data_IF_732398363286
#
_entry.id   IF_732398363286
#
_cell.length_a   1.000
_cell.length_b   1.000
_cell.length_c   1.000
_cell.angle_alpha   90.00
_cell.angle_beta   90.00
_cell.angle_gamma   90.00
#
_symmetry.space_group_name_H-M   'P 1'
#
loop_
_entity.id
_entity.type
_entity.pdbx_description
1 polymer ?
#
# COMPACT_ATOMS: atom_id res chain seq x y z
N UNK A 1 -9.59 -8.05 -6.54
CA UNK A 1 -10.16 -6.76 -7.77
C UNK A 1 -8.79 -6.26 -7.77
N UNK A 2 -8.41 -5.78 -8.85
CA UNK A 2 -7.69 -5.25 -9.40
C UNK A 2 -7.19 -4.13 -10.13
N UNK A 3 -6.57 -2.85 -9.50
CA UNK A 3 -6.38 -1.65 -9.60
C UNK A 3 -5.35 -1.24 -10.71
N UNK A 4 -4.89 -0.03 -11.49
CA UNK A 4 -3.39 -0.16 -12.22
C UNK A 4 -3.46 1.03 -11.62
N UNK A 5 -2.45 1.70 -11.26
CA UNK A 5 -2.24 3.13 -10.62
C UNK A 5 -0.76 3.89 -11.94
N UNK A 6 -0.85 4.61 -12.07
CA UNK A 6 0.16 5.33 -12.53
C UNK A 6 0.85 5.81 -11.10
N UNK A 7 2.62 5.38 -11.91
CA UNK A 7 3.29 5.86 -10.29
C UNK A 7 4.55 6.79 -10.82
N UNK A 8 4.73 7.77 -9.61
CA UNK A 8 6.03 8.86 -9.98
C UNK A 8 7.32 8.02 -9.64
N UNK A 9 8.00 8.97 -10.46
CA UNK A 9 9.70 8.63 -11.00
C UNK A 9 10.27 8.84 -9.22
N UNK A 10 10.34 6.97 -8.95
CA UNK A 10 11.26 7.10 -8.21
C UNK A 10 10.56 7.08 -6.86
N UNK A 11 8.98 7.04 -6.82
CA UNK A 11 7.71 7.00 -5.85
C UNK A 11 8.06 5.69 -4.82
N UNK A 12 8.34 6.76 -3.42
CA UNK A 12 7.94 5.52 -2.33
C UNK A 12 6.39 4.83 -2.06
N UNK A 13 6.49 4.01 -1.46
CA UNK A 13 4.96 3.01 -0.81
C UNK A 13 4.41 4.29 -0.26
N UNK A 14 4.94 4.85 0.94
CA UNK A 14 4.81 6.08 1.60
C UNK A 14 3.82 7.52 0.71
N UNK A 15 4.77 7.71 0.29
CA UNK A 15 4.22 8.68 -0.80
C UNK A 15 3.28 8.45 -1.93
N UNK A 16 3.27 7.25 -2.54
CA UNK A 16 2.08 6.85 -2.95
C UNK A 16 0.85 6.74 -1.89
N UNK A 17 0.46 5.99 -0.87
CA UNK A 17 -0.49 6.40 0.46
C UNK A 17 -0.68 7.63 0.71
N UNK A 18 0.01 8.91 0.79
CA UNK A 18 -0.58 9.77 0.85
C UNK A 18 -0.85 10.46 0.03
N UNK A 19 -0.51 10.17 -0.96
CA UNK A 19 -1.18 10.86 -2.78
C UNK A 19 -2.79 10.50 -2.91
N UNK A 20 -2.99 9.04 -2.97
CA UNK A 20 -3.95 8.09 -2.85
C UNK A 20 -4.88 8.77 -1.74
N UNK A 21 -4.38 9.22 -0.39
CA UNK A 21 -5.09 9.92 0.64
C UNK A 21 -5.75 11.38 0.13
N UNK A 22 -4.80 12.34 -0.58
CA UNK A 22 -4.84 13.40 -1.19
C UNK A 22 -6.15 13.42 -2.08
N UNK A 23 -5.87 12.34 -3.27
CA UNK A 23 -6.83 12.07 -4.38
C UNK A 23 -7.90 11.85 -4.01
N UNK A 24 -8.34 10.96 -2.59
CA UNK A 24 -9.82 10.67 -2.36
C UNK A 24 -9.87 9.37 -2.48
N UNK A 25 -9.00 8.31 -3.12
CA UNK A 25 -9.47 7.18 -3.52
C UNK A 25 -10.13 6.22 -2.78
N UNK A 26 -11.03 6.05 -2.97
CA UNK A 26 -11.79 5.28 -1.65
C UNK A 26 -11.93 4.20 -1.01
N UNK A 27 -10.56 3.13 -1.94
CA UNK A 27 -10.32 2.11 -1.68
C UNK A 27 -9.08 2.15 -0.69
N UNK A 28 -8.19 3.55 -0.19
CA UNK A 28 -7.67 3.82 0.08
C UNK A 28 -8.01 3.97 1.99
N UNK A 29 -9.46 4.51 1.78
CA UNK A 29 -9.91 4.57 3.17
C UNK A 29 -10.23 3.30 4.13
N UNK A 30 -10.39 2.45 3.08
CA UNK A 30 -10.70 0.97 3.82
C UNK A 30 -8.91 0.16 4.44
N UNK A 31 -7.88 0.62 2.95
CA UNK A 31 -6.76 -0.10 3.70
C UNK A 31 -5.43 0.78 4.71
N UNK A 32 -5.73 2.04 4.77
CA UNK A 32 -4.94 3.18 5.37
C UNK A 32 -5.25 4.00 6.34
N UNK A 33 -5.14 4.08 7.27
CA UNK A 33 -5.23 5.61 7.81
C UNK A 33 -5.30 6.40 7.87
N UNK A 34 -5.90 7.74 7.20
CA UNK A 34 -6.09 8.59 6.82
C UNK A 34 -5.16 9.49 7.52
N UNK A 35 -4.99 9.72 8.82
CA UNK A 35 -4.40 10.43 10.15
C UNK A 35 -2.86 10.31 9.73
N UNK A 36 -2.48 9.15 9.95
CA UNK A 36 -0.85 8.83 10.19
C UNK A 36 -0.59 8.29 8.94
N UNK A 37 -1.29 7.83 7.91
CA UNK A 37 -0.93 7.44 6.60
C UNK A 37 -0.11 6.24 6.29
N UNK A 38 -0.85 5.29 7.77
CA UNK A 38 -0.09 3.91 7.83
C UNK A 38 -1.03 2.86 7.75
N UNK A 39 -0.66 1.76 6.95
CA UNK A 39 -1.59 0.69 6.52
C UNK A 39 -2.15 -0.03 7.79
N UNK A 40 -3.42 0.13 7.86
CA UNK A 40 -4.67 -0.66 9.08
C UNK A 40 -3.70 -1.95 9.43
N UNK A 41 -3.63 -2.09 10.92
CA UNK A 41 -3.27 -3.16 11.67
C UNK A 41 -4.26 -4.70 10.75
N UNK A 42 -5.51 -4.18 10.36
CA UNK A 42 -6.11 -5.24 9.78
C UNK A 42 -5.99 -5.70 8.27
N UNK A 43 -4.83 -5.44 7.80
CA UNK A 43 -4.73 -5.34 6.24
C UNK A 43 -3.14 -5.93 6.30
N UNK A 44 -2.69 -6.99 5.66
CA UNK A 44 -1.46 -7.87 5.83
C UNK A 44 -1.02 -6.80 3.59
N UNK A 45 -0.16 -6.37 3.78
CA UNK A 45 0.82 -5.93 2.52
C UNK A 45 2.15 -6.81 2.20
N UNK A 46 1.09 -7.12 0.63
CA UNK A 46 2.77 -8.02 -0.10
C UNK A 46 3.08 -6.97 -1.39
N UNK A 47 4.56 -7.28 -1.43
CA UNK A 47 4.92 -6.14 -2.95
C UNK A 47 5.68 -7.04 -3.65
N UNK A 48 4.81 -7.54 -5.31
CA UNK A 48 5.46 -9.00 -5.78
C UNK A 48 5.55 -10.22 -5.09
N UNK A 49 4.50 -10.27 -4.28
CA UNK A 49 4.34 -11.41 -3.28
C UNK A 49 5.38 -11.82 -1.97
N UNK A 50 6.23 -10.54 -1.63
CA UNK A 50 6.89 -10.82 -0.62
C UNK A 50 6.22 -9.87 0.23
N UNK A 51 6.57 -9.99 2.01
CA UNK A 51 6.02 -9.78 2.60
C UNK A 51 6.41 -7.72 2.84
N UNK A 52 5.91 -7.00 3.32
CA UNK A 52 6.45 -5.63 2.65
C UNK A 52 7.43 -5.01 4.04
N UNK A 53 7.48 -5.86 5.21
CA UNK A 53 8.39 -5.47 6.44
C UNK A 53 9.88 -6.22 5.39
N UNK A 54 10.02 -7.28 4.53
CA UNK A 54 11.41 -7.33 3.98
C UNK A 54 11.50 -6.80 2.54
N UNK A 55 10.51 -5.86 2.11
CA UNK A 55 10.65 -4.84 0.98
C UNK A 55 11.36 -3.57 1.88
N UNK A 56 11.80 -2.97 2.62
CA UNK A 56 11.88 -1.62 3.08
C UNK A 56 10.57 -1.27 3.91
N UNK A 57 9.26 -1.55 4.05
CA UNK A 57 8.41 -1.12 4.32
C UNK A 57 7.96 0.13 3.73
N UNK A 58 7.77 1.47 4.10
CA UNK A 58 7.41 2.71 3.85
C UNK A 58 8.31 3.13 3.10
N UNK A 59 9.49 3.10 2.51
CA UNK A 59 10.61 3.52 2.07
C UNK A 59 11.17 2.66 0.79
N UNK A 60 10.51 1.56 0.93
CA UNK A 60 10.75 0.87 -0.42
C UNK A 60 10.15 1.58 -2.10
N UNK A 61 10.99 1.90 -3.30
CA UNK A 61 11.00 2.38 -4.26
C UNK A 61 9.94 1.54 -5.11
N UNK A 62 8.82 1.82 -5.38
CA UNK A 62 7.97 1.28 -6.53
C UNK A 62 8.97 1.40 -8.07
N UNK A 63 8.69 0.17 -8.77
CA UNK A 63 8.66 0.09 -10.05
C UNK A 63 7.68 -0.07 -10.96
N UNK A 64 8.14 0.20 -12.53
CA UNK A 64 6.72 -0.32 -13.25
C UNK A 64 6.84 -1.71 -13.21
N UNK A 65 5.42 -2.03 -13.33
CA UNK A 65 5.32 -3.50 -12.77
C UNK A 65 4.66 -3.85 -11.53
N UNK A 66 5.44 -3.25 -10.54
CA UNK A 66 5.04 -3.43 -9.57
C UNK A 66 3.63 -4.13 -8.97
N UNK A 67 3.45 -5.35 -8.09
CA UNK A 67 2.04 -5.29 -7.71
C UNK A 67 1.97 -5.41 -5.92
N UNK A 68 1.21 -4.61 -5.75
CA UNK A 68 0.74 -4.35 -4.30
C UNK A 68 -0.22 -5.09 -4.16
N UNK A 69 -0.49 -6.17 -3.18
CA UNK A 69 -1.59 -6.80 -3.13
C UNK A 69 -1.90 -6.40 -1.41
N UNK A 70 -2.88 -6.59 -1.08
CA UNK A 70 -3.48 -5.79 0.22
C UNK A 70 -4.40 -7.44 0.84
N UNK A 71 -3.96 -7.85 1.72
CA UNK A 71 -4.90 -8.90 2.33
C UNK A 71 -5.79 -8.47 3.73
N UNK A 72 -7.02 -9.35 4.04
CA UNK A 72 -7.32 -8.49 5.39
C UNK A 72 -6.69 -9.44 6.24
N UNK A 73 -5.69 -8.73 7.28
CA UNK A 73 -5.47 -9.48 8.68
C UNK A 73 -6.34 -10.28 9.24
N UNK A 74 -6.76 -11.26 9.02
CA UNK A 74 -8.07 -12.15 9.83
C UNK A 74 -7.12 -12.70 10.99
N UNK A 75 -7.22 -12.43 12.53
CA UNK A 75 -6.79 -13.41 13.44
C UNK A 75 -7.17 -15.02 13.48
N UNK A 76 -6.25 -15.74 13.25
CA UNK A 76 -6.98 -16.98 12.99
C UNK A 76 -7.76 -16.83 14.36
N UNK A 77 -9.68 -17.43 14.26
CA UNK A 77 -10.28 -17.82 15.22
C UNK A 77 -9.96 -18.57 16.13
#
# INVERSE_FOLDING_TARGET
MQITLEIEKNEKIGSLFKRLIRENHKIIDLLVDKNSGIVKSTVYLLINGKVFEACGCYDAVLNDGDTITFLPAYPGG
#
